data_IF_992638309119
#
_entry.id   IF_992638309119
#
_cell.length_a   1.000
_cell.length_b   1.000
_cell.length_c   1.000
_cell.angle_alpha   90.00
_cell.angle_beta   90.00
_cell.angle_gamma   90.00
#
_symmetry.space_group_name_H-M   'P 1'
#
loop_
_entity.id
_entity.type
_entity.pdbx_description
1 polymer ?
#
# COMPACT_ATOMS: atom_id res chain seq x y z
N UNK A 1 -10.53 -23.55 8.39
CA UNK A 1 -11.24 -22.83 7.48
C UNK A 1 -11.60 -21.66 8.23
N UNK A 2 -10.95 -20.55 8.22
CA UNK A 2 -12.03 -19.12 9.29
C UNK A 2 -13.12 -19.15 8.34
N UNK A 3 -14.43 -18.88 9.10
CA UNK A 3 -15.32 -18.46 8.13
C UNK A 3 -14.87 -16.99 8.35
N UNK A 4 -15.70 -16.93 7.25
CA UNK A 4 -15.59 -14.80 6.32
C UNK A 4 -16.39 -14.20 7.44
N UNK A 5 -17.58 -14.66 8.08
CA UNK A 5 -17.89 -13.75 9.12
C UNK A 5 -17.08 -13.30 10.34
N UNK A 6 -16.14 -13.94 10.35
CA UNK A 6 -14.80 -13.67 11.93
C UNK A 6 -14.69 -12.32 11.64
N UNK A 7 -14.40 -11.88 12.66
CA UNK A 7 -14.07 -10.74 12.92
C UNK A 7 -12.81 -10.26 12.56
N UNK A 8 -12.03 -9.02 11.96
CA UNK A 8 -10.51 -8.72 11.09
C UNK A 8 -9.53 -9.65 12.30
N UNK A 9 -8.94 -9.18 13.63
CA UNK A 9 -8.56 -9.71 14.43
C UNK A 9 -8.31 -11.25 14.08
N UNK A 10 -9.13 -12.11 14.67
CA UNK A 10 -9.71 -13.47 14.25
C UNK A 10 -9.14 -13.86 12.35
N UNK A 11 -9.66 -13.08 11.72
CA UNK A 11 -9.01 -13.29 10.49
C UNK A 11 -7.39 -13.46 10.01
N UNK A 12 -7.04 -12.34 10.66
CA UNK A 12 -5.71 -11.67 10.46
C UNK A 12 -4.78 -13.12 11.14
N UNK A 13 -5.32 -13.93 12.01
CA UNK A 13 -4.80 -14.65 13.01
C UNK A 13 -4.67 -15.84 12.32
N UNK A 14 -5.95 -16.26 11.99
CA UNK A 14 -6.17 -18.07 11.47
C UNK A 14 -6.06 -17.87 9.80
N UNK A 15 -6.91 -16.83 8.97
CA UNK A 15 -7.11 -17.52 7.72
C UNK A 15 -5.49 -17.66 6.98
N UNK A 16 -5.52 -19.03 6.60
CA UNK A 16 -4.46 -19.30 5.59
C UNK A 16 -3.28 -20.14 6.82
N UNK A 17 -4.10 -20.59 8.13
CA UNK A 17 -2.77 -20.95 9.23
C UNK A 17 -3.46 -22.16 9.63
N UNK A 18 -3.33 -22.99 8.77
CA UNK A 18 -3.81 -24.65 9.22
C UNK A 18 -2.91 -25.03 10.31
N UNK A 19 -3.09 -25.97 11.60
CA UNK A 19 -2.00 -26.37 12.05
C UNK A 19 -1.42 -27.65 11.29
N UNK A 20 -0.24 -27.76 11.51
CA UNK A 20 0.36 -28.96 11.38
C UNK A 20 0.09 -30.27 11.50
N UNK A 21 -0.60 -30.89 10.38
CA UNK A 21 -1.12 -31.90 11.36
C UNK A 21 -0.01 -33.33 11.53
N UNK A 22 0.66 -33.21 10.82
CA UNK A 22 2.31 -34.79 11.69
C UNK A 22 2.92 -34.38 12.82
N UNK A 23 3.06 -33.08 13.67
CA UNK A 23 3.00 -32.97 14.72
C UNK A 23 2.26 -32.17 15.44
N UNK A 24 1.24 -31.63 14.76
CA UNK A 24 0.40 -31.00 15.88
C UNK A 24 1.14 -29.12 15.84
N UNK A 25 1.71 -28.33 15.18
CA UNK A 25 2.74 -27.39 15.44
C UNK A 25 1.25 -26.27 14.80
N UNK A 26 1.35 -25.54 16.08
CA UNK A 26 0.23 -24.24 16.19
C UNK A 26 0.19 -23.66 14.74
N UNK A 27 1.22 -22.75 14.46
CA UNK A 27 1.44 -22.66 13.07
C UNK A 27 2.06 -23.41 11.69
N UNK A 28 1.59 -23.07 10.61
CA UNK A 28 2.56 -23.87 9.15
C UNK A 28 3.87 -23.17 9.27
N UNK A 29 4.29 -24.85 8.57
CA UNK A 29 6.06 -25.01 8.58
C UNK A 29 6.09 -24.03 7.41
N UNK A 30 7.55 -23.67 7.63
CA UNK A 30 8.08 -22.79 6.34
C UNK A 30 8.87 -23.72 5.50
N UNK A 31 8.38 -24.04 4.39
CA UNK A 31 8.31 -24.99 3.25
C UNK A 31 9.40 -24.25 2.45
N UNK A 32 10.91 -24.26 2.30
CA UNK A 32 11.95 -23.78 1.23
C UNK A 32 12.11 -24.51 0.16
N UNK A 33 11.21 -25.47 -0.30
CA UNK A 33 11.79 -26.41 -0.97
C UNK A 33 11.89 -25.68 -2.36
N UNK A 34 12.08 -26.15 -3.53
CA UNK A 34 12.09 -25.58 -4.84
C UNK A 34 11.23 -26.29 -5.27
N UNK A 35 11.19 -27.66 -5.53
CA UNK A 35 10.39 -29.31 -6.26
C UNK A 35 9.62 -29.99 -5.21
N UNK A 36 8.63 -30.44 -5.60
CA UNK A 36 7.86 -31.54 -4.92
C UNK A 36 7.75 -32.88 -5.78
N UNK A 37 8.09 -34.06 -4.89
CA UNK A 37 8.06 -35.21 -5.72
C UNK A 37 6.21 -35.60 -5.91
N UNK A 38 5.84 -35.74 -7.05
CA UNK A 38 4.08 -36.30 -7.39
C UNK A 38 4.33 -37.98 -6.88
N UNK A 39 2.91 -38.07 -6.86
CA UNK A 39 2.14 -39.15 -6.76
C UNK A 39 2.72 -40.18 -8.20
N UNK A 40 2.62 -39.79 -9.38
CA UNK A 40 2.66 -40.01 -10.58
C UNK A 40 2.90 -38.95 -11.29
N UNK A 41 3.02 -38.98 -13.04
CA UNK A 41 2.68 -38.21 -14.14
C UNK A 41 1.57 -37.52 -13.95
N UNK A 42 1.57 -36.34 -13.61
CA UNK A 42 0.39 -35.88 -13.80
C UNK A 42 -0.82 -35.55 -12.37
N UNK A 43 0.03 -36.42 -11.73
CA UNK A 43 -0.84 -36.56 -10.36
C UNK A 43 0.01 -36.40 -9.13
N UNK A 44 -0.26 -34.25 -9.12
CA UNK A 44 0.28 -33.63 -7.78
C UNK A 44 0.21 -34.07 -6.15
N UNK A 45 1.34 -33.85 -5.59
CA UNK A 45 0.54 -34.10 -3.78
C UNK A 45 0.29 -32.82 -3.32
N UNK A 46 -1.07 -32.85 -2.79
CA UNK A 46 -1.13 -31.42 -2.62
C UNK A 46 -1.62 -29.87 -3.67
N UNK A 47 -1.56 -30.70 -5.07
CA UNK A 47 -0.98 -30.01 -6.11
C UNK A 47 0.39 -29.00 -6.26
N UNK A 48 0.89 -29.24 -5.51
CA UNK A 48 2.77 -28.69 -5.38
C UNK A 48 3.29 -29.63 -6.57
N UNK A 49 4.31 -29.01 -7.15
CA UNK A 49 5.08 -29.45 -8.28
C UNK A 49 6.74 -28.38 -8.25
N UNK A 50 6.38 -27.50 -8.19
CA UNK A 50 7.74 -26.34 -8.40
C UNK A 50 7.34 -25.17 -7.83
N UNK A 51 7.98 -24.62 -6.93
CA UNK A 51 7.82 -23.55 -6.07
C UNK A 51 7.80 -21.99 -6.60
N UNK A 52 8.30 -21.67 -7.81
CA UNK A 52 7.61 -20.23 -8.75
C UNK A 52 6.13 -20.61 -9.10
N UNK A 53 5.29 -21.63 -9.30
CA UNK A 53 3.98 -21.91 -8.98
C UNK A 53 3.19 -21.66 -8.15
N UNK A 54 3.63 -22.56 -7.16
CA UNK A 54 2.60 -22.88 -5.95
C UNK A 54 3.59 -23.44 -5.04
N UNK A 55 3.58 -23.13 -3.37
CA UNK A 55 4.03 -23.30 -2.43
C UNK A 55 3.34 -23.13 -1.04
N UNK A 56 3.75 -24.05 0.01
CA UNK A 56 2.32 -23.93 0.78
C UNK A 56 2.59 -22.58 1.45
N UNK A 57 4.12 -22.04 1.64
CA UNK A 57 4.29 -20.73 3.00
C UNK A 57 3.44 -19.60 2.19
N UNK A 58 3.72 -19.56 1.10
CA UNK A 58 2.99 -18.12 0.02
C UNK A 58 1.31 -18.52 0.00
N UNK A 59 1.28 -19.78 -0.02
CA UNK A 59 -0.10 -20.09 -0.17
C UNK A 59 -1.21 -19.67 0.90
N UNK A 60 -0.69 -19.89 2.20
CA UNK A 60 -0.59 -19.42 3.55
C UNK A 60 -0.71 -18.21 3.47
N UNK A 61 0.21 -16.96 3.04
CA UNK A 61 0.20 -15.88 3.22
C UNK A 61 -0.95 -15.49 2.38
N UNK A 62 -0.86 -15.58 0.92
CA UNK A 62 -2.21 -15.31 -0.47
C UNK A 62 -3.46 -15.25 0.34
N UNK A 63 -3.98 -16.56 1.55
CA UNK A 63 -5.38 -16.73 2.00
C UNK A 63 -5.49 -16.08 2.79
N UNK A 64 -4.83 -15.69 3.53
CA UNK A 64 -4.63 -14.66 4.67
C UNK A 64 -4.58 -13.24 4.06
N UNK A 65 -4.13 -12.63 3.39
CA UNK A 65 -3.93 -11.38 2.79
C UNK A 65 -5.65 -10.76 2.04
N UNK A 66 -5.82 -12.43 1.27
CA UNK A 66 -7.43 -12.40 0.66
C UNK A 66 -8.25 -12.01 1.69
N UNK A 67 -8.31 -12.73 2.77
CA UNK A 67 -9.32 -12.76 3.85
C UNK A 67 -9.55 -11.57 4.34
N UNK A 68 -8.08 -10.84 4.69
CA UNK A 68 -8.06 -9.79 5.32
C UNK A 68 -8.56 -8.16 4.29
N UNK A 69 -8.57 -8.15 3.12
CA UNK A 69 -8.86 -7.23 2.33
C UNK A 69 -10.85 -7.09 1.94
N UNK A 70 -11.43 -8.70 2.28
CA UNK A 70 -12.30 -9.22 2.16
C UNK A 70 -12.47 -9.68 0.52
N UNK A 71 -11.12 -10.36 0.20
CA UNK A 71 -11.45 -11.09 -1.53
C UNK A 71 -11.22 -11.85 -1.24
N UNK A 72 -11.54 -13.06 -2.77
CA UNK A 72 -11.89 -14.08 -2.74
C UNK A 72 -9.93 -14.86 -3.24
N UNK A 73 -9.52 -13.90 -4.07
CA UNK A 73 -8.23 -13.91 -4.45
C UNK A 73 -7.31 -13.41 -4.06
N UNK A 74 -5.67 -13.65 -3.54
CA UNK A 74 -4.69 -13.07 -3.18
C UNK A 74 -3.38 -13.34 -3.45
N UNK A 75 -3.03 -12.79 -4.30
CA UNK A 75 -1.91 -12.96 -4.78
C UNK A 75 -0.49 -12.48 -4.44
N UNK A 76 1.16 -12.79 -3.93
CA UNK A 76 1.96 -12.81 -3.52
C UNK A 76 3.40 -12.19 -4.33
N UNK A 77 3.63 -11.08 -4.65
CA UNK A 77 5.00 -10.66 -5.33
C UNK A 77 6.21 -10.48 -5.09
N UNK A 78 7.20 -10.36 -5.10
CA UNK A 78 8.87 -9.95 -4.51
C UNK A 78 8.88 -8.90 -4.08
N UNK A 79 7.93 -7.27 -5.01
CA UNK A 79 7.72 -6.19 -4.34
C UNK A 79 6.12 -5.68 -4.70
N UNK A 80 6.19 -4.27 -4.39
CA UNK A 80 4.87 -3.75 -4.71
C UNK A 80 4.51 -3.58 -5.85
N UNK A 81 5.94 -3.00 -6.58
CA UNK A 81 6.21 -2.46 -7.90
C UNK A 81 6.22 -3.83 -8.72
N UNK A 82 6.55 -4.88 -7.82
CA UNK A 82 6.19 -6.49 -9.13
C UNK A 82 4.62 -6.63 -8.78
N UNK A 83 3.85 -6.58 -8.04
CA UNK A 83 2.20 -6.55 -7.95
C UNK A 83 2.06 -5.38 -9.35
N UNK A 84 1.95 -4.40 -9.25
CA UNK A 84 1.97 -3.32 -10.41
C UNK A 84 2.16 -3.92 -11.34
N UNK A 85 3.28 -4.26 -11.97
CA UNK A 85 3.87 -4.41 -13.06
C UNK A 85 2.95 -5.84 -13.52
N UNK A 86 2.63 -7.00 -12.59
CA UNK A 86 1.99 -7.80 -12.87
C UNK A 86 0.51 -7.20 -13.22
N UNK A 87 0.33 -6.89 -12.78
CA UNK A 87 -1.37 -6.14 -13.18
C UNK A 87 -1.53 -4.94 -14.62
N UNK A 88 -0.57 -3.98 -14.66
CA UNK A 88 -0.30 -3.87 -15.74
C UNK A 88 -0.25 -4.80 -17.11
N UNK A 89 0.98 -5.70 -16.87
CA UNK A 89 0.79 -6.80 -17.82
C UNK A 89 0.02 -7.67 -18.30
N UNK A 90 -1.06 -7.94 -17.31
CA UNK A 90 -2.18 -8.52 -16.87
C UNK A 90 -3.46 -8.53 -17.81
N UNK A 91 -3.72 -7.12 -17.38
CA UNK A 91 -4.67 -6.76 -17.98
C UNK A 91 -4.49 -5.54 -18.59
N UNK A 92 -3.43 -4.72 -19.60
CA UNK A 92 -3.50 -4.08 -20.67
C UNK A 92 -2.71 -4.65 -21.54
N UNK A 93 -2.50 -4.00 -22.98
CA UNK A 93 -2.22 -4.35 -24.19
C UNK A 93 -1.95 -2.75 -25.01
N UNK A 94 -0.36 -2.88 -25.40
CA UNK A 94 -0.28 -1.73 -26.35
C UNK A 94 -1.47 -1.01 -27.24
N UNK A 95 -1.93 0.43 -26.61
CA UNK A 95 -2.49 1.18 -27.08
C UNK A 95 -3.71 1.28 -26.10
N UNK A 96 -3.95 0.40 -24.91
CA UNK A 96 -4.50 1.16 -23.82
C UNK A 96 -4.17 2.29 -23.04
N UNK A 97 -4.63 2.47 -22.23
CA UNK A 97 -4.52 3.69 -21.43
C UNK A 97 -5.30 3.66 -20.02
N UNK A 98 -4.05 4.49 -18.84
CA UNK A 98 -4.41 4.23 -17.54
C UNK A 98 -4.55 5.96 -17.15
N UNK A 99 -5.73 6.08 -16.39
CA UNK A 99 -5.67 7.18 -16.01
C UNK A 99 -5.40 7.07 -14.40
N UNK A 100 -4.36 8.07 -13.38
CA UNK A 100 -3.61 8.02 -12.18
C UNK A 100 -3.68 9.41 -11.84
N UNK A 101 -3.79 8.86 -10.47
CA UNK A 101 -3.37 10.48 -9.23
C UNK A 101 -2.32 11.08 -9.88
N UNK A 102 -2.12 12.78 -9.92
CA UNK A 102 -1.39 12.96 -10.13
C UNK A 102 -0.04 13.59 -8.99
N UNK A 103 -0.58 12.48 -7.86
CA UNK A 103 0.51 12.86 -6.93
C UNK A 103 0.80 11.35 -6.72
N UNK A 104 0.31 10.27 -7.18
CA UNK A 104 0.86 8.87 -7.15
C UNK A 104 2.14 8.42 -6.93
N UNK A 105 2.33 7.36 -6.40
CA UNK A 105 3.93 7.04 -5.65
C UNK A 105 4.55 7.38 -7.03
N UNK A 106 6.05 7.95 -6.72
CA UNK A 106 7.05 8.24 -8.08
C UNK A 106 7.40 6.81 -8.43
N UNK A 107 7.40 5.78 -7.53
CA UNK A 107 7.76 4.26 -8.52
C UNK A 107 6.63 3.95 -9.65
N UNK A 108 5.30 4.18 -9.05
CA UNK A 108 4.38 3.39 -9.96
C UNK A 108 4.11 4.51 -11.21
N UNK A 109 4.43 6.11 -10.57
CA UNK A 109 4.17 6.90 -12.00
C UNK A 109 5.89 6.32 -13.74
N UNK A 110 7.06 6.28 -12.74
CA UNK A 110 7.86 5.79 -13.41
C UNK A 110 7.86 4.65 -14.01
N UNK A 111 7.37 3.46 -13.01
CA UNK A 111 6.71 2.14 -13.77
C UNK A 111 5.57 2.05 -15.14
N UNK A 112 4.51 2.93 -15.02
CA UNK A 112 3.76 3.44 -15.85
C UNK A 112 4.18 4.04 -17.17
N UNK A 113 5.04 5.33 -16.60
CA UNK A 113 5.07 6.03 -17.31
C UNK A 113 6.53 5.50 -18.74
N UNK A 114 7.58 5.02 -17.99
CA UNK A 114 8.59 4.95 -18.72
C UNK A 114 8.90 3.39 -19.04
N UNK A 115 8.37 2.40 -18.09
CA UNK A 115 8.52 1.04 -18.73
C UNK A 115 7.26 0.25 -19.42
N UNK A 116 5.84 1.12 -19.25
CA UNK A 116 4.54 0.33 -19.84
C UNK A 116 4.42 1.32 -20.97
N UNK A 117 4.84 2.88 -20.98
CA UNK A 117 5.06 3.83 -22.01
C UNK A 117 5.70 3.17 -22.99
N UNK A 118 6.85 3.22 -22.96
CA UNK A 118 7.97 2.53 -23.99
C UNK A 118 7.47 1.55 -24.55
N UNK A 119 6.16 0.32 -23.99
CA UNK A 119 5.87 -0.41 -25.25
C UNK A 119 3.75 0.21 -25.51
N UNK A 120 3.59 1.27 -25.43
CA UNK A 120 2.71 2.00 -25.73
C UNK A 120 1.79 1.49 -24.90
N UNK A 121 1.79 1.72 -23.79
CA UNK A 121 0.59 1.95 -22.58
C UNK A 121 0.48 3.75 -22.51
N UNK A 122 -1.00 4.17 -23.26
CA UNK A 122 -1.05 5.39 -22.75
C UNK A 122 -0.94 5.61 -21.12
N UNK A 123 -1.14 7.20 -20.68
CA UNK A 123 -1.05 7.31 -19.27
C UNK A 123 -1.59 9.16 -19.08
N UNK A 124 -2.43 9.63 -17.89
CA UNK A 124 -2.65 10.84 -18.00
C UNK A 124 -3.11 11.10 -16.21
N UNK A 125 -2.12 12.11 -15.77
CA UNK A 125 -2.36 11.88 -14.24
C UNK A 125 -3.70 13.10 -14.10
N UNK A 126 -4.16 12.58 -12.95
CA UNK A 126 -5.49 13.98 -13.01
C UNK A 126 -5.31 13.95 -11.49
N UNK A 127 -6.09 15.16 -10.99
CA UNK A 127 -6.93 15.58 -9.54
C UNK A 127 -7.52 14.47 -8.99
N UNK A 128 -7.62 13.34 -8.45
CA UNK A 128 -8.04 11.94 -7.74
C UNK A 128 -9.47 12.49 -6.31
N UNK A 129 -9.35 13.87 -6.10
CA UNK A 129 -9.96 14.39 -5.48
C UNK A 129 -11.33 15.28 -6.44
N UNK A 130 -10.81 15.39 -7.56
CA UNK A 130 -12.09 15.73 -8.50
C UNK A 130 -12.35 14.97 -9.60
N UNK A 131 -13.80 14.13 -9.12
CA UNK A 131 -14.20 13.28 -9.67
C UNK A 131 -14.84 13.85 -10.73
N UNK A 132 -15.17 14.67 -11.41
CA UNK A 132 -15.72 15.13 -12.66
C UNK A 132 -14.57 15.42 -13.70
N UNK A 133 -13.44 15.92 -13.52
CA UNK A 133 -12.21 16.22 -13.88
C UNK A 133 -11.57 14.05 -13.82
N UNK A 134 -11.71 13.42 -13.35
CA UNK A 134 -11.60 12.22 -13.52
C UNK A 134 -12.62 11.34 -14.50
N UNK A 135 -13.92 11.61 -14.37
CA UNK A 135 -14.84 11.74 -15.57
C UNK A 135 -14.17 12.06 -16.60
N UNK A 136 -13.73 12.60 -17.27
CA UNK A 136 -13.31 13.30 -18.58
C UNK A 136 -12.08 12.98 -19.01
N UNK A 137 -11.40 12.53 -17.94
CA UNK A 137 -10.01 12.07 -18.55
C UNK A 137 -10.37 10.51 -18.60
N UNK A 138 -11.00 10.05 -18.24
CA UNK A 138 -11.75 8.87 -18.53
C UNK A 138 -12.10 8.25 -19.67
N UNK A 139 -13.17 9.09 -19.68
CA UNK A 139 -13.71 9.17 -21.35
C UNK A 139 -12.97 9.63 -22.70
N UNK A 140 -12.24 11.16 -22.08
CA UNK A 140 -11.34 11.45 -23.71
C UNK A 140 -10.33 10.07 -23.95
N UNK A 141 -9.62 9.97 -22.83
CA UNK A 141 -8.72 8.72 -23.02
C UNK A 141 -9.13 7.53 -23.83
N UNK A 142 -10.61 6.82 -22.76
CA UNK A 142 -10.77 5.66 -23.06
C UNK A 142 -9.97 4.30 -22.06
N UNK A 143 -10.14 4.93 -21.36
CA UNK A 143 -8.78 4.11 -20.26
C UNK A 143 -10.01 3.08 -19.80
N UNK A 144 -8.66 1.89 -19.87
CA UNK A 144 -8.74 0.35 -19.73
C UNK A 144 -8.67 0.54 -17.86
N UNK A 145 -7.93 1.35 -17.15
CA UNK A 145 -7.33 1.12 -16.25
C UNK A 145 -7.00 2.57 -15.15
N UNK A 146 -8.23 2.59 -14.34
CA UNK A 146 -8.34 3.35 -13.20
C UNK A 146 -7.52 3.30 -12.22
N UNK A 147 -6.54 4.41 -11.90
CA UNK A 147 -5.36 3.78 -11.04
C UNK A 147 -5.37 4.51 -9.64
N UNK A 148 -6.21 4.33 -8.53
CA UNK A 148 -6.79 5.37 -7.40
C UNK A 148 -5.41 4.86 -6.03
N UNK A 149 -4.46 5.77 -5.57
CA UNK A 149 -4.26 5.78 -4.45
C UNK A 149 -4.57 6.87 -3.91
N UNK A 150 -5.21 5.98 -2.09
CA UNK A 150 -5.59 7.21 -1.27
C UNK A 150 -5.77 6.06 0.09
N UNK A 151 -5.06 7.45 1.47
CA UNK A 151 -4.46 8.41 1.35
C UNK A 151 -3.13 8.69 0.01
N UNK A 152 -3.20 9.58 -0.56
CA UNK A 152 -2.14 9.36 -1.62
C UNK A 152 -0.68 10.29 -1.06
N UNK A 153 0.73 9.55 -1.71
CA UNK A 153 1.83 9.76 -0.85
C UNK A 153 2.84 10.87 -1.81
N UNK A 154 3.52 11.72 -1.30
CA UNK A 154 3.30 12.02 -0.34
C UNK A 154 1.91 13.13 0.62
N UNK A 155 1.07 13.92 -0.13
CA UNK A 155 0.39 14.86 -0.03
C UNK A 155 -0.64 14.40 0.83
N UNK A 156 -1.34 13.46 1.18
CA UNK A 156 -2.09 12.47 2.27
C UNK A 156 -3.65 13.16 1.49
N UNK A 157 -3.82 13.10 0.37
CA UNK A 157 -4.89 13.43 -0.54
C UNK A 157 -5.99 12.20 -0.37
N UNK A 158 -7.17 12.44 -0.05
CA UNK A 158 -8.18 11.27 0.15
C UNK A 158 -9.46 11.82 -1.20
N UNK A 159 -8.84 10.29 -1.95
CA UNK A 159 -9.75 10.45 -3.29
C UNK A 159 -11.06 8.95 -2.68
N UNK A 160 -12.30 9.71 -2.95
CA UNK A 160 -13.75 9.12 -2.81
C UNK A 160 -13.42 7.68 -3.91
N UNK A 161 -13.46 6.73 -3.02
CA UNK A 161 -13.31 5.10 -3.59
C UNK A 161 -14.39 5.11 -4.38
N UNK A 162 -15.74 5.27 -3.51
CA UNK A 162 -16.69 4.54 -4.02
C UNK A 162 -17.43 5.35 -5.74
N UNK A 163 -16.75 6.95 -5.75
CA UNK A 163 -17.69 7.91 -6.85
C UNK A 163 -16.50 7.79 -8.08
N UNK A 164 -15.03 7.11 -7.35
CA UNK A 164 -14.14 6.83 -8.69
C UNK A 164 -14.57 5.56 -9.49
N UNK A 165 -14.71 4.53 -8.49
CA UNK A 165 -15.26 3.08 -8.75
C UNK A 165 -16.55 3.33 -9.80
N UNK A 166 -17.57 3.96 -9.65
CA UNK A 166 -18.65 4.89 -10.37
C UNK A 166 -18.08 5.04 -12.06
N UNK A 167 -17.19 5.75 -11.39
CA UNK A 167 -16.26 6.41 -12.79
C UNK A 167 -15.67 5.52 -13.59
N UNK A 168 -14.75 4.63 -12.81
CA UNK A 168 -14.40 3.68 -14.19
C UNK A 168 -15.50 2.44 -14.50
N UNK A 169 -16.30 2.07 -13.62
CA UNK A 169 -17.25 1.21 -14.44
C UNK A 169 -18.20 1.34 -15.37
N UNK A 170 -18.68 3.01 -15.80
CA UNK A 170 -19.79 3.55 -16.61
C UNK A 170 -18.75 3.74 -17.60
N UNK A 171 -17.64 3.97 -17.47
CA UNK A 171 -16.47 3.70 -18.74
C UNK A 171 -16.25 2.01 -19.22
N UNK A 172 -15.91 1.39 -18.82
CA UNK A 172 -15.82 -0.21 -18.76
C UNK A 172 -14.58 -0.35 -18.36
N UNK A 173 -13.79 0.60 -17.57
CA UNK A 173 -12.26 0.58 -17.00
C UNK A 173 -12.75 -0.41 -15.68
N UNK A 174 -11.77 -0.76 -15.70
CA UNK A 174 -11.10 -1.77 -14.12
C UNK A 174 -10.71 -0.10 -12.88
N UNK A 175 -11.32 -1.01 -11.91
CA UNK A 175 -11.05 0.14 -10.73
C UNK A 175 -10.02 -0.63 -10.07
N UNK A 176 -8.54 -0.19 -9.92
CA UNK A 176 -7.67 -0.41 -8.73
C UNK A 176 -7.94 0.28 -7.74
N UNK A 177 -7.10 -0.05 -6.90
CA UNK A 177 -6.87 0.69 -5.60
C UNK A 177 -5.33 0.35 -4.65
N UNK A 178 -4.86 1.42 -4.38
CA UNK A 178 -3.59 1.11 -3.90
C UNK A 178 -3.79 1.36 -2.44
N UNK A 179 -3.98 -0.02 -1.87
CA UNK A 179 -4.60 0.54 -0.18
C UNK A 179 -3.29 0.39 0.80
N UNK A 180 -2.17 1.03 0.72
CA UNK A 180 -0.74 0.75 1.05
C UNK A 180 -1.06 1.65 2.47
N UNK A 181 -1.06 2.74 2.22
CA UNK A 181 -1.36 3.48 3.14
C UNK A 181 -2.09 3.14 4.38
N UNK A 182 -3.49 3.02 3.91
CA UNK A 182 -4.14 2.29 4.76
C UNK A 182 -4.62 1.36 5.32
N UNK A 183 -4.00 0.02 5.01
CA UNK A 183 -4.45 -1.36 5.15
C UNK A 183 -5.26 -1.77 4.85
N UNK A 184 -5.43 -3.51 4.76
CA UNK A 184 -7.04 -3.63 4.66
C UNK A 184 -7.56 -3.47 6.44
N UNK A 185 -6.75 -2.89 7.44
CA UNK A 185 -7.90 -2.97 8.94
C UNK A 185 -8.28 -1.63 8.55
N UNK A 186 -7.58 -0.59 7.91
CA UNK A 186 -8.75 0.59 7.97
C UNK A 186 -9.04 1.02 7.02
N UNK A 187 -8.81 0.28 5.65
CA UNK A 187 -9.88 0.64 4.59
C UNK A 187 -9.88 -0.71 3.82
N UNK A 188 -11.42 -0.95 3.07
CA UNK A 188 -11.46 -2.05 2.55
C UNK A 188 -12.11 -2.03 1.15
N UNK A 189 -11.30 -1.72 0.54
CA UNK A 189 -11.79 -0.52 -0.84
C UNK A 189 -12.71 -2.04 -1.93
N UNK A 190 -12.38 -3.00 -2.16
CA UNK A 190 -13.34 -4.35 -2.43
C UNK A 190 -14.78 -4.19 -2.09
N UNK A 191 -14.90 -3.78 -0.98
CA UNK A 191 -16.40 -3.43 -0.02
C UNK A 191 -16.83 -2.23 -0.72
N UNK A 192 -15.91 -1.18 -1.09
CA UNK A 192 -16.44 -0.39 -1.77
C UNK A 192 -16.50 -0.24 -3.24
N UNK A 193 -16.07 -1.49 -4.04
CA UNK A 193 -17.01 -1.87 -5.34
C UNK A 193 -15.48 -2.14 -6.44
N UNK A 194 -14.34 -1.40 -6.11
CA UNK A 194 -13.17 -1.79 -6.36
C UNK A 194 -13.18 -3.33 -7.34
N UNK A 195 -12.51 -3.66 -8.36
CA UNK A 195 -12.48 -4.63 -8.80
C UNK A 195 -10.87 -5.29 -8.51
N UNK A 196 -10.37 -4.77 -8.10
CA UNK A 196 -8.61 -5.06 -7.19
C UNK A 196 -8.34 -4.13 -6.41
N UNK A 197 -7.05 -4.77 -5.67
CA UNK A 197 -6.31 -4.12 -4.65
C UNK A 197 -5.00 -4.46 -4.65
N UNK A 198 -4.41 -3.45 -4.76
CA UNK A 198 -2.60 -3.88 -4.71
C UNK A 198 -2.18 -3.50 -3.69
N UNK A 199 -1.12 -4.05 -2.94
CA UNK A 199 -0.27 -3.66 -1.85
C UNK A 199 1.13 -3.46 -2.14
N UNK A 200 2.39 -2.65 -1.24
CA UNK A 200 3.45 -2.86 -0.97
C UNK A 200 3.26 -4.08 0.45
N UNK A 201 3.33 -4.85 0.55
CA UNK A 201 2.95 -5.85 1.58
C UNK A 201 4.63 -5.29 2.59
N UNK A 202 5.76 -4.38 2.16
CA UNK A 202 7.05 -4.18 2.81
C UNK A 202 5.96 -3.04 3.90
N UNK A 203 5.34 -2.29 3.64
CA UNK A 203 4.77 -1.13 4.35
C UNK A 203 3.77 -2.11 5.80
N UNK A 204 2.53 -1.26 6.23
CA UNK A 204 1.81 -2.45 7.20
C UNK A 204 1.45 -3.45 7.26
N UNK A 205 2.18 -4.04 6.17
CA UNK A 205 1.23 -5.63 6.69
C UNK A 205 2.53 -6.36 6.82
N UNK A 206 3.86 -6.37 6.28
CA UNK A 206 4.75 -6.49 7.41
C UNK A 206 5.51 -6.23 8.44
N UNK A 207 5.47 -4.66 8.47
CA UNK A 207 5.49 -3.84 9.74
C UNK A 207 6.41 -3.78 10.32
N UNK A 208 7.59 -4.31 10.04
CA UNK A 208 9.25 -4.54 10.96
C UNK A 208 10.43 -4.31 9.55
N UNK A 209 9.98 -3.29 9.23
CA UNK A 209 11.45 -2.97 7.96
C UNK A 209 12.25 -4.16 7.72
N UNK A 210 11.50 -5.88 7.62
CA UNK A 210 12.67 -7.11 7.70
C UNK A 210 12.44 -7.21 6.20
N UNK A 211 11.01 -6.99 5.75
CA UNK A 211 10.52 -7.74 4.00
C UNK A 211 10.45 -6.75 3.59
N UNK A 212 10.79 -7.56 2.04
CA UNK A 212 10.23 -6.51 0.23
C UNK A 212 9.06 -7.40 0.13
N UNK A 213 7.64 -6.99 -0.32
CA UNK A 213 6.89 -7.48 -1.04
C UNK A 213 5.95 -6.83 -1.49
N UNK A 214 4.84 -7.66 -2.09
CA UNK A 214 3.77 -6.97 -2.56
C UNK A 214 2.78 -8.15 -2.74
N UNK A 215 1.06 -7.27 -3.01
CA UNK A 215 -0.06 -8.34 -3.48
C UNK A 215 -1.05 -7.94 -4.33
N UNK A 216 -1.74 -8.31 -4.49
CA UNK A 216 -2.98 -8.01 -5.51
C UNK A 216 -4.06 -9.17 -4.83
N UNK A 217 -5.06 -8.43 -4.27
CA UNK A 217 -6.34 -8.49 -4.24
C UNK A 217 -7.38 -8.92 -5.28
N UNK A 218 -8.46 -10.22 -5.10
CA UNK A 218 -9.69 -9.40 -6.00
C UNK A 218 -10.53 -10.66 -5.89
N UNK A 219 -11.60 -10.13 -6.09
CA UNK A 219 -12.75 -11.39 -6.49
C UNK A 219 -13.18 -11.84 -7.73
N UNK A 220 -12.48 -11.22 -8.64
CA UNK A 220 -12.97 -11.89 -10.06
C UNK A 220 -11.80 -12.96 -10.36
N UNK A 221 -12.42 -13.87 -11.17
CA UNK A 221 -11.50 -14.97 -11.35
C UNK A 221 -10.58 -14.80 -12.41
N UNK A 222 -11.67 -14.17 -13.40
CA UNK A 222 -10.80 -13.32 -14.78
C UNK A 222 -8.95 -12.59 -14.34
N UNK A 223 -9.57 -11.55 -13.73
CA UNK A 223 -8.37 -10.86 -12.98
C UNK A 223 -7.41 -11.62 -12.39
N UNK A 224 -7.46 -12.81 -11.37
CA UNK A 224 -6.71 -13.69 -10.42
C UNK A 224 -6.01 -14.46 -11.59
N UNK A 225 -6.91 -15.34 -12.91
CA UNK A 225 -5.89 -15.78 -14.00
C UNK A 225 -4.82 -15.01 -14.35
N UNK A 226 -5.21 -13.82 -15.05
CA UNK A 226 -4.40 -13.18 -15.44
C UNK A 226 -3.22 -12.49 -15.18
N UNK A 227 -3.23 -12.10 -13.91
CA UNK A 227 -2.06 -11.37 -12.79
C UNK A 227 -1.45 -12.53 -12.40
N UNK A 228 -2.23 -13.84 -12.13
CA UNK A 228 -1.15 -15.30 -11.13
C UNK A 228 -0.47 -15.80 -12.60
N UNK A 229 -0.88 -15.85 -13.80
CA UNK A 229 -0.58 -16.16 -15.06
C UNK A 229 1.41 -15.06 -15.21
N UNK A 230 0.91 -14.09 -15.01
CA UNK A 230 2.08 -13.32 -15.39
C UNK A 230 3.73 -13.33 -14.27
N UNK A 231 2.60 -13.81 -12.32
CA UNK A 231 3.50 -14.28 -11.44
C UNK A 231 4.26 -15.31 -11.86
N UNK A 232 3.80 -16.07 -12.42
CA UNK A 232 4.53 -17.72 -12.95
C UNK A 232 5.12 -17.12 -14.58
N UNK A 233 5.06 -16.88 -15.14
CA UNK A 233 5.45 -16.72 -16.62
C UNK A 233 6.77 -15.65 -15.86
N UNK A 234 6.52 -14.56 -15.24
CA UNK A 234 8.03 -13.81 -15.43
C UNK A 234 9.00 -14.54 -14.02
N UNK A 235 8.25 -14.87 -13.08
CA UNK A 235 8.75 -15.40 -11.99
C UNK A 235 8.66 -14.27 -11.08
N UNK A 236 8.24 -13.27 -10.57
CA UNK A 236 8.46 -12.31 -9.77
C UNK A 236 7.56 -12.56 -8.63
N UNK A 237 6.77 -13.64 -7.94
CA UNK A 237 6.57 -14.45 -6.89
C UNK A 237 7.11 -14.47 -5.45
N UNK A 238 6.44 -13.63 -4.46
CA UNK A 238 7.50 -13.63 -3.30
C UNK A 238 8.38 -14.40 -2.99
N UNK A 239 9.58 -14.70 -2.16
CA UNK A 239 10.13 -15.74 -1.40
C UNK A 239 8.88 -16.55 -0.95
N UNK A 240 9.41 -18.23 0.15
CA UNK A 240 8.22 -18.20 1.00
C UNK A 240 8.95 -17.66 2.69
N UNK A 241 10.16 -17.32 2.22
CA UNK A 241 10.93 -16.50 3.66
C UNK A 241 10.28 -14.92 3.84
N UNK A 242 9.90 -14.62 2.86
CA UNK A 242 9.43 -13.24 2.58
C UNK A 242 7.97 -13.02 2.79
N UNK A 243 7.47 -14.23 2.51
CA UNK A 243 5.90 -14.93 2.53
C UNK A 243 5.56 -14.92 4.24
N UNK A 244 6.77 -16.06 4.99
CA UNK A 244 6.74 -15.82 6.44
C UNK A 244 6.52 -14.84 7.18
N UNK A 245 7.89 -14.13 7.28
CA UNK A 245 7.88 -13.06 7.57
C UNK A 245 6.33 -12.47 7.39
N UNK A 246 6.17 -11.54 6.37
CA UNK A 246 5.12 -11.28 5.80
C UNK A 246 3.43 -11.49 6.83
N UNK A 247 3.05 -12.78 6.96
CA UNK A 247 2.46 -13.83 7.40
C UNK A 247 1.95 -13.48 8.83
N UNK A 248 3.88 -13.30 9.63
CA UNK A 248 3.69 -13.17 11.26
C UNK A 248 3.42 -11.57 11.09
N UNK A 249 3.93 -10.81 10.62
CA UNK A 249 3.27 -9.19 10.92
C UNK A 249 1.91 -9.33 10.78
N UNK A 250 1.46 -9.22 9.85
CA UNK A 250 -0.02 -9.59 9.39
C UNK A 250 -0.66 -9.82 10.03
N UNK A 251 -0.49 -10.45 11.66
CA UNK A 251 -0.91 -11.22 11.89
C UNK A 251 -1.27 -10.46 13.21
N UNK A 252 -0.11 -9.42 13.63
CA UNK A 252 -0.70 -7.89 14.72
C UNK A 252 -1.02 -6.63 13.98
N UNK A 253 -1.42 -6.77 12.60
CA UNK A 253 -1.64 -5.77 11.90
C UNK A 253 -2.79 -4.77 12.77
N UNK A 254 -3.65 -5.30 13.23
CA UNK A 254 -4.98 -4.28 13.66
C UNK A 254 -4.50 -3.67 15.53
N UNK A 255 -3.71 -4.43 15.75
CA UNK A 255 -3.12 -3.77 17.34
C UNK A 255 -2.54 -2.50 16.92
N UNK A 256 -1.15 -2.96 15.80
CA UNK A 256 -0.36 -1.97 15.26
C UNK A 256 -0.79 -1.12 14.78
N UNK A 257 -1.90 -1.07 13.80
CA UNK A 257 -2.64 0.28 13.31
C UNK A 257 -3.49 0.81 14.38
N UNK A 258 -4.10 0.30 15.19
CA UNK A 258 -4.56 1.50 16.53
C UNK A 258 -3.74 2.14 16.85
N UNK A 259 -2.02 1.88 17.25
CA UNK A 259 -1.11 2.28 18.33
C UNK A 259 -0.50 3.27 17.05
N UNK A 260 -0.51 2.73 15.93
CA UNK A 260 0.24 4.47 14.63
C UNK A 260 -0.65 5.27 14.83
N UNK A 261 -2.52 5.14 14.64
CA UNK A 261 -3.39 6.12 14.29
C UNK A 261 -3.11 6.93 15.89
N UNK A 262 -3.05 6.22 17.17
CA UNK A 262 -2.98 6.80 18.35
C UNK A 262 -2.04 8.07 18.26
N UNK A 263 -0.32 7.51 17.98
CA UNK A 263 0.70 8.42 17.75
C UNK A 263 0.31 9.21 17.17
N UNK A 264 -0.09 8.94 15.66
CA UNK A 264 -0.03 9.60 14.59
C UNK A 264 -1.34 10.69 14.97
N UNK A 265 -2.08 11.10 15.52
CA UNK A 265 -2.94 11.64 16.17
C UNK A 265 -2.64 12.92 16.61
N UNK A 266 -1.76 12.27 17.86
CA UNK A 266 -1.20 12.90 18.93
C UNK A 266 -0.14 13.89 17.98
N UNK A 267 0.95 13.37 17.08
CA UNK A 267 1.82 14.24 16.50
C UNK A 267 0.95 15.30 15.56
N UNK A 268 0.02 14.95 14.82
CA UNK A 268 -0.85 15.96 14.22
C UNK A 268 -0.94 16.81 15.33
N UNK A 269 -1.91 16.87 16.11
CA UNK A 269 -2.12 17.99 16.83
C UNK A 269 -1.49 18.59 17.78
N UNK A 270 0.16 17.92 18.14
CA UNK A 270 0.98 18.69 18.82
C UNK A 270 2.07 19.84 17.41
N UNK A 271 1.94 19.18 15.97
CA UNK A 271 1.84 20.40 14.91
C UNK A 271 1.36 21.07 14.53
N UNK A 272 0.03 21.29 14.59
CA UNK A 272 -0.72 22.22 14.66
C UNK A 272 -0.83 23.56 15.69
N UNK A 273 -0.34 22.92 16.96
CA UNK A 273 0.48 24.41 17.51
C UNK A 273 1.25 25.18 17.68
N UNK A 274 2.06 24.66 16.47
CA UNK A 274 3.47 25.07 15.88
C UNK A 274 3.72 26.33 15.09
N UNK A 275 4.15 27.36 15.66
CA UNK A 275 4.30 28.83 14.76
C UNK A 275 5.43 28.52 13.50
N UNK A 276 6.04 27.59 13.46
CA UNK A 276 6.92 27.03 12.64
C UNK A 276 6.69 26.29 11.34
N UNK A 277 5.22 25.87 11.84
CA UNK A 277 4.30 25.11 10.93
C UNK A 277 3.04 25.99 9.74
N UNK A 278 3.36 25.59 8.71
CA UNK A 278 2.35 26.39 7.39
C UNK A 278 1.41 25.32 7.60
N UNK A 279 0.99 24.19 7.02
CA UNK A 279 0.05 23.34 7.39
C UNK A 279 0.42 21.57 7.47
N UNK A 280 -0.23 21.32 8.41
CA UNK A 280 -0.35 19.55 8.57
C UNK A 280 -1.38 18.59 7.99
N UNK A 281 -0.58 17.41 6.88
CA UNK A 281 -1.36 17.18 6.31
C UNK A 281 -1.77 15.46 7.10
N UNK A 282 -2.91 15.70 7.25
CA UNK A 282 -3.36 14.46 8.16
C UNK A 282 -4.69 14.21 7.73
N UNK A 283 -5.65 13.11 7.28
CA UNK A 283 -7.11 13.16 6.92
C UNK A 283 -7.54 13.17 8.55
N UNK A 284 -7.73 12.62 9.54
CA UNK A 284 -8.33 12.73 10.93
C UNK A 284 -8.38 14.18 11.48
N UNK A 285 -7.72 15.04 10.48
CA UNK A 285 -7.90 16.81 10.63
C UNK A 285 -9.35 17.28 10.44
N UNK A 286 -9.83 17.92 11.10
CA UNK A 286 -11.08 18.45 10.71
C UNK A 286 -11.64 19.67 9.43
N UNK A 287 -10.46 20.40 9.12
CA UNK A 287 -9.84 21.26 8.43
C UNK A 287 -9.34 20.52 6.64
N UNK A 288 -8.98 19.40 6.73
CA UNK A 288 -8.27 18.39 6.13
C UNK A 288 -9.25 18.22 4.44
N UNK A 289 -9.18 18.85 3.88
CA UNK A 289 -10.20 18.78 2.80
C UNK A 289 -10.55 17.27 2.20
N UNK A 290 -10.35 16.27 2.33
CA UNK A 290 -10.98 14.78 2.18
C UNK A 290 -11.37 14.05 3.62
N UNK A 291 -11.63 15.20 4.69
CA UNK A 291 -11.92 14.68 6.15
C UNK A 291 -13.45 13.78 6.08
N UNK A 292 -14.14 14.47 5.71
CA UNK A 292 -15.22 13.74 5.43
C UNK A 292 -15.64 12.85 4.61
N UNK A 293 -14.55 12.66 3.36
CA UNK A 293 -15.06 11.28 2.49
C UNK A 293 -13.53 10.07 3.24
N UNK A 294 -12.41 10.27 3.97
CA UNK A 294 -11.68 9.56 4.67
C UNK A 294 -12.30 8.88 6.03
N UNK A 295 -13.48 10.02 6.80
CA UNK A 295 -14.60 9.64 7.87
C UNK A 295 -15.68 8.71 7.72
N UNK A 296 -15.90 8.48 6.14
CA UNK A 296 -16.75 7.80 5.73
C UNK A 296 -16.58 6.41 4.76
N UNK A 297 -15.19 6.33 4.69
CA UNK A 297 -14.51 4.90 3.97
C UNK A 297 -13.71 4.12 4.35
N UNK A 298 -13.00 5.12 5.65
CA UNK A 298 -11.61 4.51 6.67
C UNK A 298 -12.39 4.35 8.12
N UNK A 299 -11.98 3.51 9.01
CA UNK A 299 -12.22 3.21 10.17
C UNK A 299 -11.43 3.85 11.19
N UNK A 300 -10.15 4.66 10.89
CA UNK A 300 -9.55 5.48 11.08
C UNK A 300 -8.58 6.42 10.09
N UNK A 301 -8.01 7.15 10.59
CA UNK A 301 -7.16 8.11 9.52
C UNK A 301 -5.44 7.55 9.20
N UNK A 302 -5.22 6.91 10.14
CA UNK A 302 -3.87 5.67 9.68
C UNK A 302 -2.68 6.52 10.40
N UNK A 303 -1.69 5.94 10.05
CA UNK A 303 -0.12 6.84 10.65
C UNK A 303 1.15 7.33 9.97
N UNK A 304 0.52 8.23 9.33
CA UNK A 304 1.31 8.70 8.37
C UNK A 304 0.81 10.24 8.49
N UNK A 305 1.99 10.86 9.07
CA UNK A 305 1.42 12.80 8.72
C UNK A 305 2.53 13.34 7.69
N UNK A 306 2.04 14.52 7.17
CA UNK A 306 3.13 14.99 6.22
C UNK A 306 2.77 16.55 7.29
N UNK A 307 3.72 17.05 7.22
CA UNK A 307 4.01 18.78 7.42
C UNK A 307 4.82 19.68 6.63
N UNK A 308 4.45 21.13 6.48
CA UNK A 308 4.99 21.85 5.46
C UNK A 308 5.54 23.14 6.36
N UNK A 309 6.58 23.49 6.53
CA UNK A 309 7.39 24.12 7.70
C UNK A 309 7.51 25.93 6.46
N UNK A 310 7.00 27.12 7.40
CA UNK A 310 7.08 28.03 6.91
C UNK A 310 8.51 28.84 6.82
N UNK A 311 9.77 27.88 7.11
CA UNK A 311 11.04 28.02 7.16
C UNK A 311 11.82 27.62 5.63
N UNK A 312 10.64 26.89 4.82
CA UNK A 312 10.88 26.68 3.20
C UNK A 312 12.30 25.00 3.33
N UNK A 313 12.60 25.05 2.60
CA UNK A 313 13.53 23.86 2.10
C UNK A 313 14.50 23.72 3.66
N UNK A 314 15.31 25.08 4.15
CA UNK A 314 16.01 25.05 5.20
C UNK A 314 15.81 24.38 6.16
N UNK A 315 14.22 24.58 6.86
CA UNK A 315 13.78 24.31 8.04
C UNK A 315 13.48 22.80 7.52
N UNK A 316 12.66 22.25 6.61
CA UNK A 316 12.70 21.04 6.14
C UNK A 316 13.85 20.18 6.70
N UNK A 317 14.99 20.49 5.77
CA UNK A 317 16.33 19.49 6.26
C UNK A 317 17.16 19.76 7.37
N UNK A 318 16.81 20.66 8.02
CA UNK A 318 17.39 20.77 9.67
C UNK A 318 16.61 19.88 10.52
N UNK A 319 15.11 20.18 10.42
CA UNK A 319 14.21 18.95 11.26
C UNK A 319 14.27 17.43 10.83
N UNK A 320 14.64 17.04 9.43
CA UNK A 320 14.81 15.71 8.95
C UNK A 320 16.17 15.60 9.88
N UNK A 321 17.07 15.96 9.33
CA UNK A 321 18.86 15.82 10.00
C UNK A 321 18.73 16.30 11.61
N UNK A 322 17.91 16.55 12.50
CA UNK A 322 17.92 16.71 13.91
C UNK A 322 16.86 15.69 15.09
N UNK A 323 16.31 14.41 14.06
CA UNK A 323 15.40 13.89 14.75
C UNK A 323 16.52 12.70 15.12
N UNK A 324 15.94 12.22 16.26
CA UNK A 324 16.49 10.90 16.94
C UNK A 324 15.87 9.62 17.05
N UNK A 325 14.91 9.95 17.34
CA UNK A 325 13.45 8.76 17.54
C UNK A 325 13.08 8.31 15.81
N UNK A 326 12.66 10.11 15.47
CA UNK A 326 12.10 9.59 14.08
C UNK A 326 13.68 9.40 13.28
N UNK A 327 13.70 8.37 13.05
CA UNK A 327 14.86 8.18 11.55
C UNK A 327 14.67 8.50 10.26
N UNK A 328 15.64 9.44 10.21
CA UNK A 328 15.83 9.75 8.52
C UNK A 328 16.21 8.70 7.62
N UNK A 329 14.83 8.32 6.78
CA UNK A 329 15.05 6.91 5.71
C UNK A 329 13.75 7.12 4.99
N UNK A 330 14.29 5.98 4.16
CA UNK A 330 12.46 5.81 3.25
C UNK A 330 12.11 4.83 3.66
N UNK A 331 10.94 4.86 2.88
CA UNK A 331 9.88 3.39 3.67
C UNK A 331 8.73 4.16 3.97
N UNK A 332 8.13 3.31 4.91
CA UNK A 332 6.78 3.43 6.09
C UNK A 332 6.44 2.78 6.12
N UNK A 333 5.62 2.60 7.64
CA UNK A 333 4.77 1.76 8.43
C UNK A 333 5.35 0.51 8.89
N UNK A 334 6.71 0.97 9.52
CA UNK A 334 7.41 -0.03 9.94
C UNK A 334 6.75 0.18 11.72
N UNK A 335 7.61 -0.63 12.78
CA UNK A 335 7.38 -0.63 14.28
C UNK A 335 8.05 1.11 14.63
N UNK A 336 9.18 1.17 14.14
CA UNK A 336 9.89 2.81 13.83
C UNK A 336 9.37 3.81 13.34
N UNK A 337 9.64 4.55 13.86
CA UNK A 337 8.99 5.99 13.39
C UNK A 337 10.24 6.68 12.34
N UNK A 338 9.72 7.15 11.15
CA UNK A 338 10.66 7.45 10.15
C UNK A 338 10.47 8.96 9.64
N UNK A 339 11.09 9.50 9.25
CA UNK A 339 10.93 10.98 8.55
C UNK A 339 12.02 10.41 7.06
N UNK A 340 11.28 11.41 6.14
CA UNK A 340 11.24 11.79 4.76
C UNK A 340 11.48 12.49 4.60
N UNK A 341 12.25 13.27 3.40
CA UNK A 341 12.04 14.45 2.81
C UNK A 341 11.87 13.73 1.73
N UNK A 342 10.28 14.14 0.77
CA UNK A 342 10.38 13.75 -0.33
C UNK A 342 10.57 13.76 -1.72
N UNK A 343 11.17 15.55 -1.45
CA UNK A 343 11.48 16.70 -2.44
C UNK A 343 12.86 15.89 -3.37
N UNK A 344 13.99 14.83 -2.30
CA UNK A 344 15.32 14.85 -2.37
C UNK A 344 15.30 13.24 -2.70
N UNK A 345 13.97 12.36 -1.92
CA UNK A 345 14.14 11.07 -1.82
C UNK A 345 13.14 10.39 -2.51
N UNK A 346 11.86 9.99 -2.04
CA UNK A 346 11.01 9.39 -2.34
C UNK A 346 10.54 9.64 -3.75
N UNK A 347 10.36 11.12 -3.83
CA UNK A 347 9.90 11.96 -5.48
C UNK A 347 11.10 12.54 -5.89
N UNK A 348 12.16 12.21 -6.34
CA UNK A 348 13.56 12.57 -6.50
C UNK A 348 13.32 12.41 -8.26
N UNK A 349 12.58 11.43 -8.78
CA UNK A 349 11.87 11.60 -9.79
C UNK A 349 11.75 12.03 -10.61
N UNK A 350 10.27 12.57 -10.10
CA UNK A 350 9.47 14.19 -10.92
C UNK A 350 9.78 15.33 -10.39
N UNK A 351 11.10 16.05 -9.85
CA UNK A 351 11.45 16.93 -9.28
C UNK A 351 11.75 17.92 -10.43
N UNK A 352 11.21 18.96 -10.64
CA UNK A 352 11.37 19.49 -12.08
C UNK A 352 10.07 19.51 -12.67
N UNK A 353 9.39 18.26 -12.43
CA UNK A 353 7.82 18.06 -13.32
C UNK A 353 6.69 19.07 -12.80
N UNK A 354 5.63 19.00 -13.62
CA UNK A 354 4.39 18.94 -12.67
C UNK A 354 3.39 18.48 -11.63
N UNK A 355 4.66 17.33 -11.46
CA UNK A 355 4.11 16.56 -10.37
C UNK A 355 5.01 16.72 -9.22
N UNK A 356 5.57 17.61 -9.48
CA UNK A 356 7.04 17.91 -8.22
C UNK A 356 6.39 18.31 -6.76
N UNK A 357 7.01 17.44 -5.62
CA UNK A 357 6.09 18.03 -4.77
C UNK A 357 7.10 18.69 -3.78
N UNK A 358 6.17 19.83 -3.01
CA UNK A 358 6.92 21.14 -2.41
C UNK A 358 8.09 20.63 -1.57
N UNK A 359 9.44 22.10 -1.86
CA UNK A 359 10.30 21.65 -1.05
C UNK A 359 10.38 21.64 0.70
N UNK A 360 9.38 22.49 1.16
CA UNK A 360 9.11 22.82 2.42
C UNK A 360 8.61 21.29 3.17
N UNK A 361 8.15 20.35 2.72
CA UNK A 361 6.95 19.38 2.95
C UNK A 361 8.16 18.24 4.07
N UNK A 362 8.03 17.96 4.64
CA UNK A 362 8.27 16.65 5.30
C UNK A 362 7.48 15.36 5.54
N UNK A 363 7.58 14.28 5.41
CA UNK A 363 6.59 13.12 5.84
C UNK A 363 6.56 12.28 7.23
N UNK A 364 6.37 12.24 8.26
CA UNK A 364 6.33 11.38 9.17
C UNK A 364 5.44 9.85 8.77
N UNK A 365 6.28 9.15 9.18
CA UNK A 365 5.85 7.71 9.46
C UNK A 365 6.01 7.14 10.60
N UNK A 366 4.33 7.69 11.55
CA UNK A 366 5.06 7.28 12.78
C UNK A 366 4.80 6.18 13.04
N UNK A 367 5.49 6.05 14.24
CA UNK A 367 5.72 4.21 14.53
C UNK A 367 5.05 4.11 16.33
N UNK A 368 5.52 3.27 16.90
CA UNK A 368 4.89 2.59 17.98
C UNK A 368 5.19 3.11 19.26
N UNK A 369 6.53 4.36 19.49
CA UNK A 369 7.17 4.25 20.14
C UNK A 369 6.06 4.95 21.35
N UNK A 370 6.60 5.22 22.73
CA UNK A 370 5.81 6.25 23.52
C UNK A 370 5.56 7.66 22.64
N UNK A 371 4.60 8.43 22.74
CA UNK A 371 3.84 9.03 22.43
C UNK A 371 4.67 10.40 23.00
N UNK A 372 5.20 10.70 24.41
CA UNK A 372 5.92 11.48 24.83
C UNK A 372 7.47 12.02 24.19
N UNK A 373 7.93 10.53 24.48
CA UNK A 373 9.22 10.59 23.19
C UNK A 373 9.17 11.14 21.85
N UNK A 374 8.34 10.58 21.31
CA UNK A 374 8.17 11.21 19.82
C UNK A 374 7.92 12.43 19.67
N UNK A 375 6.65 12.95 20.75
CA UNK A 375 7.00 14.68 20.48
C UNK A 375 8.04 15.25 21.39
N UNK A 376 8.94 14.77 22.16
CA UNK A 376 9.99 15.46 22.59
C UNK A 376 11.47 15.54 21.44
N UNK A 377 11.08 14.43 20.65
CA UNK A 377 12.33 13.76 19.45
C UNK A 377 11.41 15.25 18.58
N UNK A 378 10.30 15.86 18.36
CA UNK A 378 10.47 16.67 17.35
C UNK A 378 10.42 17.91 17.73
N UNK A 379 10.03 18.61 19.04
CA UNK A 379 10.61 19.62 20.15
C UNK A 379 11.62 19.62 19.97
N UNK A 380 12.75 18.78 20.21
CA UNK A 380 14.03 19.58 20.06
C UNK A 380 14.76 19.85 18.92
N UNK A 381 13.87 18.58 17.66
CA UNK A 381 13.98 19.01 15.90
C UNK A 381 13.95 20.66 15.75
N UNK A 382 12.83 20.88 16.30
CA UNK A 382 12.56 22.05 16.11
C UNK A 382 13.25 23.44 17.13
N UNK A 383 13.81 23.28 17.68
CA UNK A 383 14.62 24.13 18.68
C UNK A 383 15.55 24.78 17.32
N UNK A 384 15.55 26.02 16.72
CA UNK A 384 15.91 26.97 16.32
C UNK A 384 16.10 27.67 15.06
N UNK A 385 14.23 26.80 14.48
CA UNK A 385 13.37 26.81 13.21
C UNK A 385 13.59 28.65 13.35
#
# INVERSE_FOLDING_TARGET
MTDSTAGFSTRAIHAGQPFEESTGAVIPPLHLSTTYHPYSIGELRGGYDYSRGTNPTRDSLQQQLAALEGGRFGISYASGLGAEDAVLRGLLKPGDHVVMGNDVYGGTFRLISRIHGAVGIGHTPVDLTDVDAVRAAVAETGAKLLWIETPSNPMMRIADVEALVAVAHEAGAYALVDNTFASPYLQQPLALGADLVVHSTTKYLGGHSDVVGGAVITNSEEIDSAVRFIQFAAGNQSSPFDAYLTTRGAKTLAVRMDRHCDNAEAVASWLLGRSEVSHVLYPGLDDHPGHDVAARQMRRFGGMVSVRLKGGEAAARKVAESTRVFTLAESLGGVESLMNYPSEMTHASVKGTELAVPEDLLRLSVGLEDAEDLLSDLERAFEGL
#
